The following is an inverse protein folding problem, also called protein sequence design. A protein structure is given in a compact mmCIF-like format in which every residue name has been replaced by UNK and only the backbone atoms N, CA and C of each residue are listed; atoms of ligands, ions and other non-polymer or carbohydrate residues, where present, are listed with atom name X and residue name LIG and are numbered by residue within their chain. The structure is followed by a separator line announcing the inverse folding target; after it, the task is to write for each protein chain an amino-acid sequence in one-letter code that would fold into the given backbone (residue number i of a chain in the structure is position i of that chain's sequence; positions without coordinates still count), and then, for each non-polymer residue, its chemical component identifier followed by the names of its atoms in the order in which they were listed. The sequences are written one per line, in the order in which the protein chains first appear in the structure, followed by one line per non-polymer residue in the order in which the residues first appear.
data_IF_667601497339
#
_entry.id   IF_667601497339
#
_cell.length_a   1.000
_cell.length_b   1.000
_cell.length_c   1.000
_cell.angle_alpha   90.00
_cell.angle_beta   90.00
_cell.angle_gamma   90.00
#
_symmetry.space_group_name_H-M   'P 1'
#
loop_
_entity.id
_entity.type
_entity.pdbx_description
1 polymer ?
#
# COMPACT_ATOMS: atom_id res chain seq x y z
N UNK A 1 -12.50 11.25 54.61
CA UNK A 1 -12.66 11.90 56.01
C UNK A 1 -13.13 11.17 56.92
N UNK A 2 -12.23 10.48 57.77
CA UNK A 2 -12.25 9.82 59.33
C UNK A 2 -11.31 10.18 60.12
N UNK A 3 -11.55 10.41 61.19
CA UNK A 3 -9.91 11.21 61.68
C UNK A 3 -8.98 9.60 62.24
N UNK A 4 -7.50 10.11 61.60
CA UNK A 4 -6.09 9.56 62.29
C UNK A 4 -6.16 10.11 63.98
N UNK A 5 -6.89 8.66 64.71
CA UNK A 5 -6.27 8.58 66.04
C UNK A 5 -5.24 8.44 66.58
N UNK A 6 -4.46 9.41 66.92
CA UNK A 6 -2.75 9.28 67.46
C UNK A 6 -3.22 9.07 68.92
N UNK A 7 -2.41 7.55 68.34
CA UNK A 7 -2.62 7.11 70.50
C UNK A 7 -0.83 7.17 70.45
N UNK A 8 -1.06 8.44 71.55
CA UNK A 8 0.20 8.50 72.36
C UNK A 8 0.85 6.78 72.73
N UNK A 9 1.50 6.90 72.87
CA UNK A 9 2.49 5.66 73.30
C UNK A 9 3.23 6.44 74.51
N UNK A 10 2.60 6.13 75.82
CA UNK A 10 2.98 6.45 76.96
C UNK A 10 4.51 5.87 77.36
N UNK A 11 5.27 6.13 77.49
CA UNK A 11 7.34 5.45 77.58
C UNK A 11 6.67 4.70 78.85
N UNK A 12 7.58 3.43 79.09
CA UNK A 12 7.65 2.44 80.43
C UNK A 12 8.48 3.63 81.58
N UNK A 13 7.29 4.25 82.25
CA UNK A 13 7.59 4.50 84.01
C UNK A 13 8.60 3.82 84.46
N UNK A 14 10.03 4.03 85.06
CA UNK A 14 11.01 3.36 85.59
C UNK A 14 10.39 2.97 87.09
N UNK A 15 9.81 1.24 87.13
CA UNK A 15 10.18 0.84 88.46
C UNK A 15 11.44 0.87 88.91
N UNK A 16 11.97 1.47 90.06
CA UNK A 16 12.89 1.02 91.10
C UNK A 16 12.74 -0.22 91.68
N UNK A 17 12.86 -1.50 91.72
CA UNK A 17 13.03 -2.42 92.55
C UNK A 17 14.41 -2.89 93.21
N UNK A 18 14.36 -2.93 94.71
CA UNK A 18 15.08 -2.91 95.75
C UNK A 18 16.00 -4.33 95.26
N UNK A 19 17.17 -4.50 95.76
CA UNK A 19 18.20 -5.80 95.11
C UNK A 19 18.17 -6.63 96.34
N UNK A 20 16.89 -7.61 96.20
CA UNK A 20 17.07 -8.88 97.29
C UNK A 20 17.77 -9.98 96.80
N UNK A 21 19.15 -10.54 96.69
CA UNK A 21 19.91 -11.28 96.74
C UNK A 21 19.06 -13.04 96.59
N UNK A 22 18.45 -13.27 96.20
CA UNK A 22 17.88 -14.25 96.03
C UNK A 22 16.83 -14.15 94.40
N UNK A 23 16.90 -13.38 93.60
CA UNK A 23 16.19 -13.32 92.52
C UNK A 23 16.62 -12.89 90.93
N UNK A 24 17.95 -13.15 91.42
CA UNK A 24 18.20 -13.14 90.09
C UNK A 24 18.18 -14.23 88.85
N UNK A 25 18.24 -15.83 89.12
CA UNK A 25 17.44 -16.39 88.31
C UNK A 25 16.12 -16.52 87.54
N UNK A 26 15.30 -15.68 88.46
CA UNK A 26 13.96 -15.48 88.45
C UNK A 26 13.57 -14.87 87.35
N UNK A 27 14.68 -13.61 87.39
CA UNK A 27 14.58 -12.18 86.75
C UNK A 27 15.32 -12.28 85.79
N UNK A 28 16.97 -12.91 85.53
CA UNK A 28 17.10 -13.47 84.53
C UNK A 28 16.35 -14.27 83.35
N UNK A 29 15.13 -15.37 83.75
CA UNK A 29 14.36 -15.57 82.64
C UNK A 29 13.58 -15.16 82.31
N UNK A 30 12.53 -13.85 83.37
CA UNK A 30 11.77 -13.14 83.03
C UNK A 30 12.66 -12.22 81.69
N UNK A 31 13.67 -11.32 81.83
CA UNK A 31 14.68 -10.88 81.10
C UNK A 31 14.34 -11.21 79.51
N UNK A 32 15.12 -13.22 79.91
CA UNK A 32 15.07 -13.67 78.60
C UNK A 32 13.90 -13.72 77.78
N UNK A 33 12.49 -13.73 78.76
CA UNK A 33 11.03 -14.05 77.86
C UNK A 33 10.80 -12.69 76.87
N UNK A 34 11.16 -11.68 77.92
CA UNK A 34 10.71 -10.22 77.62
C UNK A 34 11.43 -10.09 76.22
N UNK A 35 12.74 -10.14 76.39
CA UNK A 35 13.70 -10.06 74.96
C UNK A 35 12.82 -11.52 73.47
N UNK A 36 12.34 -12.52 74.02
CA UNK A 36 12.49 -13.22 72.89
C UNK A 36 10.60 -12.82 72.40
N UNK A 37 10.08 -12.05 73.50
CA UNK A 37 8.63 -11.81 72.86
C UNK A 37 9.22 -10.32 72.24
N UNK A 38 9.70 -10.03 72.26
CA UNK A 38 10.13 -8.42 71.75
C UNK A 38 10.62 -8.76 70.60
N UNK A 39 11.13 -9.77 70.66
CA UNK A 39 11.83 -10.40 68.90
C UNK A 39 10.09 -10.55 68.53
N UNK A 40 10.06 -11.77 68.80
CA UNK A 40 8.48 -12.20 68.16
C UNK A 40 7.50 -10.82 67.68
N UNK A 41 7.33 -9.78 68.45
CA UNK A 41 6.67 -8.57 68.43
C UNK A 41 7.00 -7.77 67.20
N UNK A 42 8.68 -8.05 67.02
CA UNK A 42 9.33 -7.11 65.86
C UNK A 42 9.25 -7.86 64.75
N UNK A 43 9.62 -9.38 64.61
CA UNK A 43 9.15 -10.16 63.41
C UNK A 43 7.83 -9.98 62.89
N UNK A 44 6.88 -9.96 63.78
CA UNK A 44 5.10 -9.67 63.51
C UNK A 44 5.08 -8.40 62.68
N UNK A 45 5.83 -7.33 63.47
CA UNK A 45 5.64 -5.85 63.30
C UNK A 45 6.43 -5.80 61.81
N UNK A 46 7.27 -6.71 61.37
CA UNK A 46 7.42 -6.08 60.24
C UNK A 46 6.70 -7.08 58.69
N UNK A 47 6.39 -8.48 59.18
CA UNK A 47 5.51 -9.62 58.87
C UNK A 47 4.18 -8.07 58.51
N UNK A 48 3.69 -7.81 59.00
CA UNK A 48 2.55 -7.10 59.53
C UNK A 48 2.84 -5.52 58.26
N UNK A 49 4.21 -5.49 58.20
CA UNK A 49 4.61 -3.83 57.00
C UNK A 49 4.71 -4.48 55.90
N UNK A 50 5.21 -5.84 55.44
CA UNK A 50 4.98 -6.36 54.28
C UNK A 50 3.88 -6.53 53.65
N UNK A 51 2.71 -6.94 54.32
CA UNK A 51 1.70 -7.64 53.63
C UNK A 51 1.03 -5.95 53.74
N UNK A 52 0.99 -4.91 54.27
CA UNK A 52 0.23 -3.70 54.26
C UNK A 52 0.84 -3.42 52.74
N UNK A 53 2.01 -3.43 52.66
CA UNK A 53 2.65 -3.35 51.15
C UNK A 53 2.32 -3.98 50.34
N UNK A 54 2.69 -5.00 50.16
CA UNK A 54 1.58 -6.17 49.11
C UNK A 54 0.44 -5.82 48.92
N UNK A 55 -0.74 -5.29 50.11
CA UNK A 55 -2.15 -5.04 50.26
C UNK A 55 -1.89 -3.48 49.32
N UNK A 56 -1.44 -2.83 49.56
CA UNK A 56 -1.23 -1.27 48.85
C UNK A 56 -1.07 -1.44 47.31
N UNK A 57 0.32 -2.27 47.07
CA UNK A 57 0.41 -2.63 45.69
C UNK A 57 -0.39 -3.08 44.33
N UNK A 58 -1.58 -4.36 45.50
CA UNK A 58 -2.34 -5.21 44.96
C UNK A 58 -3.74 -4.00 44.42
N UNK A 59 -3.67 -3.18 45.78
CA UNK A 59 -4.98 -1.99 45.69
C UNK A 59 -5.21 -1.27 44.09
N UNK A 60 -3.68 -1.03 44.35
CA UNK A 60 -3.17 0.08 42.63
C UNK A 60 -3.19 -0.59 41.46
N UNK A 61 -2.91 -1.95 41.68
CA UNK A 61 -3.32 -3.03 40.23
C UNK A 61 -4.81 -2.62 39.93
N UNK A 62 -5.42 -3.28 40.89
CA UNK A 62 -7.21 -3.25 40.61
C UNK A 62 -7.51 -2.38 40.70
N UNK A 63 -7.14 -0.92 40.69
CA UNK A 63 -7.29 0.35 40.61
C UNK A 63 -7.45 0.67 38.74
N UNK A 64 -5.97 0.03 38.48
CA UNK A 64 -5.45 0.02 36.99
C UNK A 64 -6.78 -0.54 36.35
N UNK A 65 -6.94 -1.93 36.42
CA UNK A 65 -7.45 -2.55 35.95
C UNK A 65 -8.92 -1.84 35.89
N UNK A 66 -9.94 -1.77 37.16
CA UNK A 66 -10.68 -0.86 36.86
C UNK A 66 -10.98 0.23 35.60
N UNK A 67 -10.23 0.74 36.00
CA UNK A 67 -9.72 2.17 34.97
C UNK A 67 -9.93 1.48 33.45
N UNK A 68 -8.82 0.18 33.41
CA UNK A 68 -8.84 -0.19 31.92
C UNK A 68 -10.46 -0.89 31.51
N UNK A 69 -11.00 -1.32 32.39
CA UNK A 69 -12.22 -2.52 32.00
C UNK A 69 -13.22 -1.29 31.87
N UNK A 70 -12.95 -0.23 32.48
CA UNK A 70 -13.73 1.24 32.12
C UNK A 70 -14.11 1.76 31.01
N UNK A 71 -12.99 1.98 29.90
CA UNK A 71 -12.50 2.29 29.18
C UNK A 71 -12.76 0.94 27.89
N UNK A 72 -12.99 0.07 28.25
CA UNK A 72 -13.50 -1.07 27.22
C UNK A 72 -15.33 -1.46 27.73
N UNK A 73 -15.77 -1.16 28.76
CA UNK A 73 -17.13 -0.95 28.58
C UNK A 73 -17.71 0.66 27.92
N UNK A 74 -16.85 1.50 27.50
CA UNK A 74 -17.64 2.16 26.91
C UNK A 74 -18.13 2.02 25.70
N UNK A 75 -19.44 2.14 25.32
CA UNK A 75 -20.15 1.79 24.22
C UNK A 75 -18.67 2.77 22.83
N UNK A 76 -19.46 1.95 21.67
CA UNK A 76 -18.60 2.04 20.68
C UNK A 76 -18.98 3.50 19.99
N UNK A 77 -17.64 4.26 19.99
CA UNK A 77 -17.79 5.21 19.08
C UNK A 77 -18.99 5.85 17.94
N UNK A 78 -18.97 6.71 17.69
CA UNK A 78 -19.75 7.10 16.23
C UNK A 78 -18.95 7.32 15.38
N UNK A 79 -18.69 6.72 13.94
CA UNK A 79 -17.68 7.10 13.07
C UNK A 79 -19.02 8.63 12.10
N UNK A 80 -17.62 9.28 11.82
CA UNK A 80 -18.38 10.67 10.91
C UNK A 80 -17.42 10.80 10.09
N UNK A 81 -17.98 11.79 8.99
CA UNK A 81 -16.89 12.58 8.11
C UNK A 81 -17.11 14.21 8.49
N UNK A 82 -16.17 14.93 8.64
CA UNK A 82 -15.80 16.14 8.80
C UNK A 82 -16.23 17.07 7.18
N UNK A 83 -17.26 17.46 7.38
CA UNK A 83 -17.81 18.23 5.93
C UNK A 83 -16.67 19.54 6.16
N UNK A 84 -16.70 20.47 7.25
CA UNK A 84 -16.31 21.50 6.80
C UNK A 84 -15.86 21.93 8.81
N UNK A 85 -14.92 22.59 9.13
CA UNK A 85 -14.47 23.16 10.17
C UNK A 85 -14.84 24.59 10.44
N UNK A 86 -16.02 24.90 11.44
CA UNK A 86 -16.79 25.72 11.19
C UNK A 86 -15.80 27.09 12.23
N UNK A 87 -15.40 26.99 13.28
CA UNK A 87 -14.81 27.51 14.39
C UNK A 87 -13.72 26.94 15.05
N UNK A 88 -12.89 27.47 15.19
CA UNK A 88 -11.70 27.19 16.82
C UNK A 88 -12.36 26.07 17.75
N UNK A 89 -13.76 25.70 17.39
CA UNK A 89 -14.32 24.50 18.81
C UNK A 89 -15.39 23.86 17.97
N UNK A 90 -15.68 24.01 17.53
CA UNK A 90 -16.80 23.21 15.96
C UNK A 90 -16.44 22.94 14.94
N UNK A 91 -17.18 22.14 14.68
CA UNK A 91 -16.70 21.40 13.76
C UNK A 91 -18.25 20.71 12.86
N UNK A 92 -18.43 20.78 11.30
CA UNK A 92 -19.64 19.95 10.97
C UNK A 92 -19.48 18.43 10.35
N UNK A 93 -19.45 17.76 11.10
CA UNK A 93 -19.72 16.30 11.08
C UNK A 93 -20.85 15.54 10.10
N UNK A 94 -20.76 14.42 9.36
CA UNK A 94 -21.76 14.13 8.47
C UNK A 94 -22.15 12.95 9.26
N UNK A 95 -22.73 11.94 10.04
CA UNK A 95 -22.88 11.11 10.38
C UNK A 95 -23.35 9.91 9.91
N UNK A 96 -23.59 8.77 9.50
CA UNK A 96 -24.26 8.10 8.64
C UNK A 96 -24.81 6.67 9.66
N UNK A 97 -26.00 6.68 9.67
CA UNK A 97 -26.99 7.06 8.84
C UNK A 97 -27.51 8.38 9.56
N UNK A 98 -27.39 9.36 10.81
CA UNK A 98 -28.26 9.90 11.69
C UNK A 98 -28.10 11.58 11.03
N UNK A 99 -27.32 11.84 9.69
CA UNK A 99 -27.12 13.41 9.39
C UNK A 99 -26.21 13.72 9.50
N UNK A 100 -26.30 15.27 9.42
CA UNK A 100 -25.33 16.18 10.02
C UNK A 100 -25.26 16.50 11.13
N UNK A 101 -23.84 17.16 11.81
CA UNK A 101 -24.09 17.25 13.65
C UNK A 101 -23.08 18.56 13.23
N UNK A 102 -23.26 19.68 14.06
CA UNK A 102 -22.44 20.29 14.51
C UNK A 102 -21.76 19.83 16.23
N UNK A 103 -20.18 19.58 15.89
CA UNK A 103 -19.96 18.53 17.39
C UNK A 103 -18.66 19.86 17.76
N UNK A 104 -18.62 19.78 19.25
CA UNK A 104 -17.61 20.44 19.63
C UNK A 104 -16.41 19.08 19.61
N UNK A 105 -14.59 19.86 19.11
CA UNK A 105 -13.79 19.31 19.19
C UNK A 105 -12.97 19.15 20.72
N UNK A 106 -12.76 18.18 21.05
CA UNK A 106 -11.62 17.85 22.46
C UNK A 106 -10.46 18.33 22.29
N UNK A 107 -10.04 18.74 23.60
CA UNK A 107 -9.19 19.69 23.65
C UNK A 107 -7.29 19.27 23.19
N UNK A 108 -7.33 17.75 23.34
CA UNK A 108 -6.56 17.21 23.04
C UNK A 108 -6.16 17.13 21.06
N UNK A 109 -7.02 17.42 20.55
CA UNK A 109 -7.14 17.73 18.95
C UNK A 109 -6.65 18.74 18.66
N UNK A 110 -5.56 19.30 17.67
CA UNK A 110 -5.27 20.48 16.79
C UNK A 110 -6.15 20.82 15.96
N UNK A 111 -7.24 21.48 15.45
CA UNK A 111 -7.88 22.07 14.62
C UNK A 111 -7.32 21.90 12.68
N UNK A 112 -6.11 22.20 13.44
CA UNK A 112 -5.05 22.20 11.71
C UNK A 112 -5.48 20.72 10.91
N UNK A 113 -4.98 19.82 12.12
CA UNK A 113 -5.29 18.30 11.51
C UNK A 113 -6.52 17.92 11.06
N UNK A 114 -7.77 18.79 11.64
CA UNK A 114 -9.10 18.28 10.81
C UNK A 114 -9.39 19.15 9.45
N UNK A 115 -8.47 18.15 8.45
CA UNK A 115 -9.30 18.55 7.20
C UNK A 115 -10.44 18.25 6.60
N UNK A 116 -11.00 18.54 5.62
CA UNK A 116 -12.34 18.32 4.88
C UNK A 116 -12.07 16.91 4.53
N UNK A 117 -13.21 16.19 4.93
CA UNK A 117 -13.14 14.53 4.41
C UNK A 117 -12.33 13.51 5.00
N UNK A 118 -11.99 13.98 6.50
CA UNK A 118 -11.27 13.60 7.55
C UNK A 118 -12.24 12.42 7.69
N UNK A 119 -11.95 11.48 8.21
CA UNK A 119 -13.20 10.62 9.01
C UNK A 119 -12.57 10.54 10.96
N UNK A 120 -13.67 11.06 11.17
CA UNK A 120 -13.78 11.10 12.58
C UNK A 120 -14.41 10.33 14.49
N UNK A 121 -13.63 10.47 14.83
CA UNK A 121 -14.67 9.39 15.92
C UNK A 121 -15.42 10.21 17.45
N UNK A 122 -16.66 10.77 16.94
CA UNK A 122 -16.98 10.96 18.27
C UNK A 122 -17.62 10.39 19.31
N UNK A 123 -17.62 10.94 20.14
CA UNK A 123 -18.05 10.07 21.69
C UNK A 123 -19.53 9.81 21.68
N UNK A 124 -20.10 8.48 22.26
CA UNK A 124 -21.81 8.15 21.58
C UNK A 124 -22.32 9.18 22.94
N UNK A 125 -21.79 9.38 24.02
CA UNK A 125 -23.03 10.45 25.09
C UNK A 125 -22.98 11.56 24.64
N UNK A 126 -21.96 12.03 24.02
CA UNK A 126 -21.95 13.61 23.68
C UNK A 126 -21.57 14.73 22.32
N UNK A 127 -21.39 13.08 21.41
CA UNK A 127 -20.70 13.40 19.99
C UNK A 127 -19.70 14.53 20.07
N UNK A 128 -18.96 14.66 21.32
CA UNK A 128 -17.58 15.16 20.98
C UNK A 128 -16.84 14.24 20.08
N UNK A 129 -16.33 15.09 19.04
CA UNK A 129 -14.75 14.83 18.60
C UNK A 129 -13.64 14.51 19.53
N UNK A 130 -14.04 13.04 19.82
CA UNK A 130 -12.31 12.42 20.53
C UNK A 130 -11.14 12.20 19.82
N UNK A 131 -10.99 11.69 18.46
CA UNK A 131 -10.30 10.81 17.60
C UNK A 131 -10.34 11.15 16.30
N UNK A 132 -9.27 11.35 15.84
CA UNK A 132 -9.16 11.53 14.42
C UNK A 132 -9.20 9.95 13.70
N UNK A 133 -9.77 9.77 13.29
CA UNK A 133 -9.15 7.71 12.55
C UNK A 133 -8.40 8.12 10.79
N UNK A 134 -7.23 7.26 10.97
CA UNK A 134 -6.82 6.94 9.52
C UNK A 134 -8.12 6.59 8.80
N UNK A 135 -7.18 7.80 7.11
CA UNK A 135 -8.37 7.80 6.11
C UNK A 135 -8.30 6.08 5.79
N UNK A 136 -9.64 5.56 5.61
CA UNK A 136 -10.22 4.60 5.44
C UNK A 136 -9.41 4.35 3.49
N UNK A 137 -8.61 3.47 3.48
CA UNK A 137 -8.59 2.55 2.32
C UNK A 137 -8.87 1.58 2.15
N UNK A 138 -9.84 1.62 1.50
CA UNK A 138 -10.65 0.39 1.23
C UNK A 138 -9.90 -1.05 0.45
N UNK A 139 -9.73 -2.07 1.59
CA UNK A 139 -9.33 -3.39 1.41
C UNK A 139 -8.65 -3.27 0.00
N UNK A 140 -9.86 -3.41 -0.45
CA UNK A 140 -9.32 -3.94 -2.50
C UNK A 140 -8.32 -2.77 -2.90
N UNK A 141 -8.25 -1.68 -2.23
CA UNK A 141 -6.55 -0.70 -2.70
C UNK A 141 -5.94 -1.33 -2.42
N UNK A 142 -5.96 -1.56 -1.11
CA UNK A 142 -4.79 -2.39 -0.20
C UNK A 142 -4.28 -3.40 -1.05
N UNK A 143 -5.24 -4.45 -1.28
CA UNK A 143 -4.70 -5.65 -2.66
C UNK A 143 -4.16 -5.11 -3.55
N UNK A 144 -4.06 -3.88 -3.99
CA UNK A 144 -3.51 -3.39 -5.50
C UNK A 144 -2.49 -2.88 -5.24
N UNK A 145 -2.02 -2.55 -3.94
CA UNK A 145 -0.39 -2.64 -3.38
C UNK A 145 0.49 -3.47 -3.77
N UNK A 146 1.59 -4.41 -4.45
CA UNK A 146 2.54 -5.21 -4.73
C UNK A 146 3.55 -4.25 -3.56
N UNK A 147 3.62 -5.31 -2.41
CA UNK A 147 4.47 -4.76 -1.48
C UNK A 147 6.24 -5.31 -2.05
N UNK A 148 5.76 -6.22 -2.89
CA UNK A 148 7.37 -6.44 -3.33
C UNK A 148 6.88 -6.70 -4.94
N UNK A 149 7.69 -6.16 -5.62
CA UNK A 149 7.39 -5.99 -7.22
C UNK A 149 8.57 -7.45 -7.84
N UNK A 150 7.53 -8.30 -8.24
CA UNK A 150 8.55 -9.54 -8.79
C UNK A 150 10.06 -9.19 -9.09
N UNK A 151 10.67 -10.01 -9.42
CA UNK A 151 12.12 -10.11 -9.78
C UNK A 151 12.22 -10.05 -11.35
N UNK A 152 11.90 -9.04 -11.59
CA UNK A 152 11.58 -8.44 -13.41
C UNK A 152 12.52 -7.66 -13.49
N UNK A 153 13.54 -7.76 -13.90
CA UNK A 153 15.10 -6.74 -14.39
C UNK A 153 15.23 -6.63 -16.04
N UNK A 154 15.23 -5.38 -16.35
CA UNK A 154 15.45 -4.52 -17.50
C UNK A 154 16.25 -5.86 -18.48
N UNK A 155 17.05 -6.96 -18.02
CA UNK A 155 17.82 -8.19 -18.73
C UNK A 155 16.72 -8.97 -19.11
N UNK A 156 15.82 -9.22 -18.80
CA UNK A 156 14.45 -10.06 -19.03
C UNK A 156 13.68 -9.41 -20.38
N UNK A 157 13.85 -8.25 -20.72
CA UNK A 157 12.91 -7.77 -21.59
C UNK A 157 14.06 -7.18 -23.02
N UNK A 158 13.96 -8.14 -24.32
CA UNK A 158 14.82 -7.91 -25.57
C UNK A 158 14.03 -6.85 -26.35
N UNK A 159 15.38 -6.29 -27.26
CA UNK A 159 14.83 -5.58 -28.21
C UNK A 159 13.97 -4.31 -28.43
N UNK A 160 13.56 -3.75 -26.96
CA UNK A 160 13.20 -2.55 -26.35
C UNK A 160 14.19 -1.48 -25.43
N UNK A 161 15.25 -1.26 -26.37
CA UNK A 161 16.04 -0.29 -25.74
C UNK A 161 15.70 1.21 -26.05
N UNK A 162 15.59 1.60 -26.92
CA UNK A 162 15.01 2.81 -27.14
C UNK A 162 13.83 2.98 -26.36
N UNK A 163 12.57 2.08 -26.11
CA UNK A 163 11.71 2.62 -24.72
C UNK A 163 11.91 2.53 -23.75
N UNK A 164 13.09 1.63 -23.17
CA UNK A 164 13.57 1.88 -21.96
C UNK A 164 14.46 2.49 -21.43
N UNK A 165 15.22 3.35 -22.82
CA UNK A 165 16.03 4.07 -22.46
C UNK A 165 14.92 5.33 -22.34
N UNK A 166 13.54 5.81 -23.02
CA UNK A 166 12.88 6.98 -22.89
C UNK A 166 11.94 6.75 -21.77
N UNK A 167 11.55 5.57 -20.99
CA UNK A 167 11.28 5.36 -19.98
C UNK A 167 11.99 5.74 -18.53
N UNK A 168 13.30 5.04 -18.80
CA UNK A 168 14.20 5.45 -18.12
C UNK A 168 14.67 7.07 -17.45
N UNK A 169 14.53 7.53 -18.45
CA UNK A 169 14.97 9.18 -18.45
C UNK A 169 13.25 10.05 -17.82
N UNK A 170 12.64 9.13 -17.95
CA UNK A 170 11.55 10.27 -17.33
C UNK A 170 11.04 9.32 -16.17
N UNK A 171 11.22 8.53 -15.58
CA UNK A 171 11.19 7.71 -14.37
C UNK A 171 12.28 7.60 -13.76
N UNK A 172 13.04 6.95 -13.94
CA UNK A 172 14.63 6.89 -12.81
C UNK A 172 15.68 7.98 -12.47
N UNK A 173 15.78 8.86 -13.03
CA UNK A 173 16.42 10.06 -13.53
C UNK A 173 16.04 11.06 -12.53
N UNK A 174 14.77 11.52 -12.82
CA UNK A 174 14.18 12.46 -11.85
C UNK A 174 13.95 12.05 -10.22
N UNK A 175 13.50 10.62 -10.29
CA UNK A 175 14.01 9.48 -8.51
C UNK A 175 15.68 9.82 -8.10
N UNK A 176 16.40 9.01 -9.06
CA UNK A 176 17.98 8.83 -8.46
C UNK A 176 18.69 9.93 -8.60
N UNK A 177 18.82 11.41 -9.56
CA UNK A 177 19.59 11.92 -9.65
C UNK A 177 18.80 13.41 -10.10
N UNK A 178 18.07 14.32 -9.46
CA UNK A 178 17.15 15.51 -9.32
C UNK A 178 18.47 16.68 -9.30
N UNK A 179 19.40 16.27 -8.80
CA UNK A 179 20.79 17.20 -8.75
C UNK A 179 21.19 17.91 -10.34
N UNK A 180 21.44 16.50 -11.03
CA UNK A 180 21.72 16.60 -12.23
C UNK A 180 20.61 17.73 -13.27
N UNK A 181 19.17 18.01 -12.83
CA UNK A 181 18.79 18.98 -13.40
C UNK A 181 18.23 20.76 -13.23
N UNK A 182 18.75 20.43 -11.10
CA UNK A 182 19.14 21.37 -10.72
C UNK A 182 20.13 22.37 -11.16
N UNK A 183 21.43 21.75 -11.52
CA UNK A 183 22.69 22.06 -12.16
C UNK A 183 22.44 22.75 -13.68
N UNK A 184 21.69 21.36 -14.55
CA UNK A 184 21.36 21.96 -15.72
C UNK A 184 20.37 23.28 -15.88
N UNK A 185 19.78 23.61 -15.09
CA UNK A 185 18.72 24.82 -14.80
C UNK A 185 17.67 24.86 -16.30
N UNK A 186 17.52 23.14 -16.60
CA UNK A 186 16.34 22.80 -17.30
C UNK A 186 15.84 22.32 -16.08
N UNK A 187 13.96 22.98 -16.55
CA UNK A 187 13.08 22.61 -15.84
C UNK A 187 13.13 21.00 -15.55
N UNK A 188 13.59 20.55 -14.31
CA UNK A 188 13.13 19.18 -14.13
C UNK A 188 11.92 18.62 -14.84
N UNK A 189 11.18 17.68 -14.86
CA UNK A 189 9.94 17.31 -15.08
C UNK A 189 9.23 17.14 -13.82
N UNK A 190 9.93 17.86 -12.90
CA UNK A 190 9.49 18.07 -11.68
C UNK A 190 9.50 19.58 -11.62
N UNK A 191 8.62 20.27 -11.56
CA UNK A 191 8.37 21.46 -10.31
C UNK A 191 8.51 22.85 -10.27
N UNK A 192 9.45 23.25 -11.05
CA UNK A 192 9.70 24.63 -11.61
C UNK A 192 8.56 25.16 -12.97
N UNK A 193 7.73 25.41 -12.91
CA UNK A 193 6.90 26.28 -13.75
C UNK A 193 5.54 25.42 -14.58
N UNK A 194 5.97 24.16 -14.63
CA UNK A 194 4.90 23.15 -14.90
C UNK A 194 4.24 22.09 -13.83
N UNK A 195 3.39 22.86 -13.58
CA UNK A 195 2.74 21.84 -12.30
C UNK A 195 2.12 20.75 -12.59
N UNK A 196 2.41 19.67 -13.45
CA UNK A 196 2.18 18.73 -14.01
C UNK A 196 2.52 17.29 -13.77
N UNK A 197 1.57 16.16 -13.28
CA UNK A 197 1.93 14.92 -12.78
C UNK A 197 2.16 14.61 -14.26
N UNK A 198 3.38 14.26 -14.77
CA UNK A 198 3.74 13.81 -16.33
C UNK A 198 3.95 12.67 -16.39
N UNK A 199 2.28 11.98 -16.99
CA UNK A 199 2.36 10.96 -16.86
C UNK A 199 2.72 10.31 -18.15
N UNK A 200 2.90 9.06 -18.24
CA UNK A 200 3.42 7.98 -19.27
C UNK A 200 2.48 7.75 -19.81
N UNK A 201 2.21 7.56 -21.15
CA UNK A 201 1.33 6.63 -21.89
C UNK A 201 2.02 5.64 -22.57
N UNK A 202 2.12 4.59 -22.34
CA UNK A 202 2.42 3.07 -22.96
C UNK A 202 1.05 2.64 -24.30
N UNK A 203 1.46 2.33 -25.08
CA UNK A 203 0.47 1.93 -26.43
C UNK A 203 0.97 1.34 -27.46
N UNK A 204 0.41 -0.03 -28.10
CA UNK A 204 0.95 -0.44 -28.89
C UNK A 204 0.21 -1.92 -28.74
N UNK A 205 0.61 -2.81 -29.65
CA UNK A 205 -0.74 -4.08 -29.99
C UNK A 205 -0.43 -5.09 -28.78
N UNK A 206 -1.50 -5.99 -28.17
CA UNK A 206 -1.18 -6.81 -26.89
C UNK A 206 -0.27 -7.63 -27.14
N UNK A 207 0.75 -8.52 -26.24
CA UNK A 207 1.78 -9.44 -26.01
C UNK A 207 3.34 -8.60 -25.96
N UNK A 208 3.42 -7.39 -26.71
CA UNK A 208 4.46 -6.54 -26.28
C UNK A 208 5.58 -6.24 -25.19
N UNK A 209 5.07 -6.52 -23.99
CA UNK A 209 4.99 -6.43 -23.27
C UNK A 209 5.42 -5.37 -22.46
N UNK A 210 4.58 -4.43 -22.35
CA UNK A 210 4.12 -2.68 -21.64
C UNK A 210 4.03 -3.36 -20.01
N UNK A 211 3.41 -4.45 -19.54
CA UNK A 211 3.56 -4.58 -18.09
C UNK A 211 4.25 -5.45 -17.90
N UNK A 212 5.29 -6.00 -18.60
CA UNK A 212 6.64 -6.55 -18.19
C UNK A 212 7.67 -5.13 -18.10
N UNK A 213 7.49 -4.35 -18.69
CA UNK A 213 8.59 -2.53 -18.41
C UNK A 213 8.06 -1.96 -17.10
N UNK A 214 6.98 -2.07 -17.12
CA UNK A 214 6.67 -1.45 -15.85
C UNK A 214 7.25 -1.75 -14.73
N UNK A 215 6.49 -2.91 -14.49
CA UNK A 215 7.37 -4.13 -13.21
C UNK A 215 8.99 -3.84 -13.27
N UNK A 216 9.44 -3.92 -14.50
CA UNK A 216 10.90 -3.77 -14.10
C UNK A 216 11.21 -2.08 -14.04
N UNK A 217 10.41 -1.53 -14.22
CA UNK A 217 11.04 0.22 -13.59
C UNK A 217 10.95 0.23 -12.40
N UNK A 218 9.63 -0.52 -11.62
CA UNK A 218 8.97 -0.68 -10.47
C UNK A 218 10.25 -1.12 -10.06
N UNK A 219 10.72 -2.43 -9.79
CA UNK A 219 12.18 -2.78 -9.55
C UNK A 219 13.35 -2.36 -9.65
N UNK A 220 13.58 -1.71 -10.20
CA UNK A 220 14.86 -0.54 -10.37
C UNK A 220 14.78 0.34 -9.88
N UNK A 221 13.73 1.38 -9.62
CA UNK A 221 13.85 2.46 -8.55
C UNK A 221 13.75 2.23 -7.69
N UNK A 222 13.13 1.04 -6.65
CA UNK A 222 12.70 1.17 -5.49
C UNK A 222 11.58 1.57 -4.93
N UNK A 223 10.64 1.94 -5.56
CA UNK A 223 9.68 2.16 -5.28
C UNK A 223 8.50 1.28 -4.93
N UNK A 224 7.41 1.84 -4.71
CA UNK A 224 5.88 1.23 -4.26
C UNK A 224 5.55 1.30 -5.19
N UNK A 225 4.73 -0.08 -6.01
CA UNK A 225 4.46 -0.67 -7.10
C UNK A 225 2.97 -0.26 -6.81
N UNK A 226 1.87 0.18 -7.41
CA UNK A 226 0.80 0.10 -7.12
C UNK A 226 0.04 -0.25 -8.72
N UNK A 227 -0.46 -1.16 -8.72
CA UNK A 227 -1.01 -2.26 -10.25
C UNK A 227 -2.49 -1.93 -10.07
N UNK A 228 -3.41 -1.52 -10.80
CA UNK A 228 -4.83 -1.06 -11.01
C UNK A 228 -5.23 -1.89 -12.23
N UNK A 229 -6.02 -2.67 -12.28
CA UNK A 229 -6.35 -2.47 -14.15
C UNK A 229 -8.06 -1.62 -14.23
N UNK A 230 -7.75 -1.20 -15.20
CA UNK A 230 -8.91 0.13 -15.69
C UNK A 230 -10.23 -0.44 -15.57
N UNK A 231 -10.15 -2.04 -15.78
CA UNK A 231 -11.25 -2.66 -15.77
C UNK A 231 -11.97 -3.16 -14.32
N UNK A 232 -11.27 -3.21 -13.43
CA UNK A 232 -11.22 -2.74 -11.78
C UNK A 232 -11.75 -1.85 -11.58
N UNK A 233 -11.76 -0.86 -12.13
CA UNK A 233 -12.43 0.63 -11.57
C UNK A 233 -13.52 0.87 -12.21
N UNK A 234 -14.35 0.53 -12.57
CA UNK A 234 -15.80 0.02 -13.10
C UNK A 234 -16.40 -0.63 -12.20
N UNK A 235 -16.89 0.13 -11.53
CA UNK A 235 -18.12 -0.72 -10.63
C UNK A 235 -19.73 -0.64 -10.74
N UNK A 236 -20.53 -1.56 -10.47
CA UNK A 236 -22.03 -1.47 -10.57
C UNK A 236 -22.82 -0.36 -9.85
N UNK A 237 -21.86 0.14 -8.45
CA UNK A 237 -22.90 0.79 -7.47
C UNK A 237 -22.31 2.20 -8.36
N UNK A 238 -23.29 3.64 -8.29
CA UNK A 238 -23.09 4.57 -8.35
C UNK A 238 -21.65 5.74 -7.78
N UNK A 239 -21.07 5.92 -8.25
CA UNK A 239 -19.83 6.81 -7.92
C UNK A 239 -19.02 5.96 -6.82
N UNK A 240 -18.75 4.58 -6.88
CA UNK A 240 -17.47 3.68 -6.04
C UNK A 240 -16.45 3.77 -6.78
N UNK A 241 -16.53 3.49 -8.08
CA UNK A 241 -15.26 3.87 -8.55
C UNK A 241 -14.69 5.44 -8.60
N UNK A 242 -15.11 6.44 -8.86
CA UNK A 242 -14.71 7.52 -8.91
C UNK A 242 -13.95 7.73 -6.64
N UNK A 243 -15.03 6.95 -6.03
CA UNK A 243 -14.22 6.78 -4.46
C UNK A 243 -12.75 6.25 -4.62
N UNK A 244 -13.05 5.08 -5.46
CA UNK A 244 -11.63 4.18 -5.61
C UNK A 244 -10.33 4.97 -6.28
N UNK A 245 -10.75 5.71 -7.21
CA UNK A 245 -9.56 6.54 -8.07
C UNK A 245 -9.12 7.36 -6.64
N UNK A 246 -10.16 8.45 -6.13
CA UNK A 246 -9.44 9.02 -4.67
C UNK A 246 -9.20 8.36 -3.65
N UNK A 247 -9.40 7.42 -3.46
CA UNK A 247 -8.44 6.34 -1.83
C UNK A 247 -7.14 6.13 -2.65
N UNK A 248 -6.95 5.41 -4.24
CA UNK A 248 -5.79 5.29 -4.76
C UNK A 248 -4.85 6.40 -4.84
N UNK A 249 -5.14 7.69 -5.14
CA UNK A 249 -3.83 8.56 -5.17
C UNK A 249 -3.94 9.20 -3.44
N UNK A 250 -4.46 8.71 -2.27
CA UNK A 250 -4.43 9.08 -0.80
C UNK A 250 -3.14 7.92 -0.82
N UNK A 251 -3.81 6.55 -0.98
CA UNK A 251 -2.60 5.72 -0.72
C UNK A 251 -1.41 5.88 -1.34
N UNK A 252 -1.69 5.86 -2.68
CA UNK A 252 0.12 6.38 -3.25
C UNK A 252 0.88 8.16 -2.81
N UNK A 253 0.09 9.29 -1.94
CA UNK A 253 0.77 9.94 -1.59
C UNK A 253 1.06 9.53 -0.05
N UNK A 254 0.33 8.25 0.39
CA UNK A 254 1.06 8.02 1.97
C UNK A 254 2.42 6.95 1.67
N UNK A 255 2.43 6.44 0.50
CA UNK A 255 3.21 5.77 0.36
C UNK A 255 4.92 6.24 -0.78
N UNK A 256 4.77 7.17 -0.75
CA UNK A 256 5.86 8.14 -1.40
C UNK A 256 7.05 7.92 -1.01
N UNK A 257 8.26 7.40 -2.25
CA UNK A 257 7.73 7.60 -3.72
C UNK A 257 7.15 6.18 -4.18
N UNK A 258 6.22 6.34 -5.20
CA UNK A 258 4.97 5.68 -5.76
C UNK A 258 5.25 5.68 -6.87
N UNK A 259 4.83 4.55 -8.02
CA UNK A 259 4.73 4.11 -9.33
C UNK A 259 3.04 3.57 -9.48
N UNK A 260 2.14 4.71 -10.12
CA UNK A 260 0.88 3.64 -9.93
C UNK A 260 0.98 3.50 -11.44
N UNK A 261 0.44 1.81 -11.63
CA UNK A 261 0.76 1.83 -13.01
C UNK A 261 -0.81 1.33 -13.38
N UNK A 262 -1.97 1.91 -14.24
CA UNK A 262 -3.06 1.46 -14.61
C UNK A 262 -3.20 0.79 -16.23
N UNK A 263 -3.51 -0.18 -15.99
CA UNK A 263 -3.64 -1.42 -17.06
C UNK A 263 -4.77 -1.04 -17.73
N UNK A 264 -5.03 -1.25 -18.98
CA UNK A 264 -5.97 -1.38 -19.95
C UNK A 264 -7.01 -0.10 -19.61
N UNK A 265 -6.20 1.05 -19.80
CA UNK A 265 -7.21 2.25 -19.74
C UNK A 265 -8.11 2.46 -20.78
N UNK A 266 -8.13 1.98 -22.14
CA UNK A 266 -9.40 2.03 -22.33
C UNK A 266 -10.44 1.11 -22.18
N UNK A 267 -10.79 0.46 -21.03
CA UNK A 267 -11.52 0.34 -20.71
C UNK A 267 -12.49 1.37 -19.93
N UNK A 268 -12.12 2.23 -19.36
CA UNK A 268 -12.38 3.84 -18.67
C UNK A 268 -12.31 5.28 -19.52
N UNK A 269 -11.32 5.02 -20.42
CA UNK A 269 -10.78 6.06 -21.09
C UNK A 269 -11.84 6.17 -22.55
N UNK A 270 -12.72 5.63 -23.23
CA UNK A 270 -13.12 5.10 -24.47
C UNK A 270 -13.81 6.46 -24.82
N UNK A 271 -13.88 7.17 -25.70
CA UNK A 271 -13.95 8.02 -26.33
C UNK A 271 -15.88 8.73 -26.38
N UNK A 272 -16.48 7.57 -25.68
CA UNK A 272 -17.83 7.06 -26.49
C UNK A 272 -18.89 8.19 -26.05
N UNK A 273 -18.80 9.19 -26.75
CA UNK A 273 -20.04 10.02 -26.59
C UNK A 273 -21.18 9.80 -27.68
N UNK A 274 -22.30 9.26 -27.53
CA UNK A 274 -23.51 8.73 -27.87
C UNK A 274 -24.31 7.91 -26.93
N UNK A 275 -25.19 8.69 -26.27
CA UNK A 275 -26.31 8.23 -25.88
C UNK A 275 -27.03 7.26 -24.74
N UNK A 276 -26.95 7.27 -23.44
CA UNK A 276 -28.52 6.87 -23.45
C UNK A 276 -28.19 5.34 -22.04
N UNK A 277 -27.42 5.13 -21.40
CA UNK A 277 -27.15 4.09 -20.51
C UNK A 277 -26.74 4.36 -19.28
N UNK A 278 -27.53 4.28 -18.07
CA UNK A 278 -26.42 4.87 -17.01
C UNK A 278 -25.51 4.15 -16.36
N UNK A 279 -24.94 2.97 -16.88
CA UNK A 279 -23.68 2.90 -16.97
C UNK A 279 -22.32 3.36 -17.30
N UNK A 280 -22.77 3.90 -18.44
CA UNK A 280 -21.76 4.52 -19.40
C UNK A 280 -21.46 6.30 -18.70
N UNK A 281 -22.32 6.76 -18.16
CA UNK A 281 -22.09 8.08 -17.48
C UNK A 281 -21.32 7.57 -15.91
N UNK A 282 -21.15 6.27 -15.12
CA UNK A 282 -20.46 5.64 -14.44
C UNK A 282 -18.98 5.74 -14.64
N UNK A 283 -18.90 5.33 -15.61
CA UNK A 283 -17.41 4.98 -16.58
C UNK A 283 -16.63 6.47 -16.71
N UNK A 284 -17.57 7.65 -17.43
CA UNK A 284 -17.18 9.17 -17.59
C UNK A 284 -17.01 10.39 -16.09
N UNK A 285 -17.70 9.39 -14.96
CA UNK A 285 -17.02 9.88 -13.73
C UNK A 285 -15.80 10.00 -12.92
N UNK A 286 -15.84 8.86 -13.49
CA UNK A 286 -14.40 7.88 -12.91
C UNK A 286 -13.57 8.69 -13.59
N UNK A 287 -13.41 8.45 -15.40
CA UNK A 287 -12.17 9.21 -15.56
C UNK A 287 -12.30 10.88 -15.39
N UNK A 288 -13.38 11.30 -14.99
CA UNK A 288 -13.30 12.63 -14.81
C UNK A 288 -12.70 13.12 -13.24
N UNK A 289 -12.75 11.73 -12.91
CA UNK A 289 -12.42 12.18 -11.30
C UNK A 289 -10.46 11.70 -11.40
N UNK A 290 -10.14 10.88 -12.61
CA UNK A 290 -8.86 10.22 -12.74
C UNK A 290 -8.35 11.59 -13.35
N UNK A 291 -8.79 12.41 -13.94
CA UNK A 291 -8.27 13.55 -14.11
C UNK A 291 -7.95 14.81 -13.65
N UNK A 292 -9.26 15.03 -12.46
CA UNK A 292 -9.13 16.16 -11.94
C UNK A 292 -8.10 15.17 -11.02
N UNK A 293 -7.56 14.45 -10.45
CA UNK A 293 -6.40 13.60 -9.74
C UNK A 293 -5.22 13.97 -10.31
N UNK A 294 -5.40 13.96 -11.53
CA UNK A 294 -3.46 14.24 -12.47
C UNK A 294 -3.88 15.33 -12.56
N UNK A 295 -4.18 16.55 -12.62
CA UNK A 295 -3.94 17.46 -13.10
C UNK A 295 -3.73 18.49 -11.69
N UNK A 296 -4.39 17.80 -10.21
CA UNK A 296 -3.96 18.29 -9.02
C UNK A 296 -3.19 19.20 -8.78
N UNK A 297 -3.45 20.33 -8.58
CA UNK A 297 -2.43 21.25 -8.16
C UNK A 297 -1.75 21.54 -6.61
N UNK A 298 -1.43 19.71 -6.09
CA UNK A 298 -0.40 19.62 -5.16
C UNK A 298 0.64 19.07 -5.70
N UNK A 299 1.54 19.88 -5.35
CA UNK A 299 2.81 19.25 -5.83
C UNK A 299 2.97 17.88 -5.26
N UNK A 300 2.59 16.89 -6.24
CA UNK A 300 2.70 15.34 -5.02
C UNK A 300 4.00 15.18 -5.44
N UNK A 301 5.35 15.71 -4.58
CA UNK A 301 6.26 15.70 -5.31
C UNK A 301 7.58 14.19 -6.01
N UNK A 302 6.46 13.25 -5.41
CA UNK A 302 7.25 11.69 -6.00
C UNK A 302 6.54 10.66 -6.44
N UNK A 303 5.12 11.20 -7.15
CA UNK A 303 4.05 9.84 -7.50
C UNK A 303 3.87 10.16 -9.12
N UNK A 304 4.55 9.23 -9.56
CA UNK A 304 4.58 8.89 -11.19
C UNK A 304 3.10 8.04 -11.67
N UNK A 305 2.77 8.16 -12.62
CA UNK A 305 1.55 7.10 -13.35
C UNK A 305 2.19 6.92 -14.68
N UNK A 306 1.93 5.47 -14.71
CA UNK A 306 1.98 4.61 -16.05
C UNK A 306 0.67 4.25 -16.42
N UNK A 307 0.18 4.71 -17.27
CA UNK A 307 -0.83 3.89 -18.17
C UNK A 307 -0.52 2.95 -19.62
N UNK A 308 -1.20 2.20 -19.75
CA UNK A 308 -0.85 0.92 -20.38
C UNK A 308 -2.26 1.01 -21.55
N UNK A 309 -2.27 1.27 -22.95
CA UNK A 309 -3.54 0.99 -23.92
C UNK A 309 -2.96 0.15 -24.79
N UNK A 310 -3.85 -0.52 -25.49
CA UNK A 310 -3.57 -1.20 -26.89
C UNK A 310 -4.40 -0.39 -27.94
N UNK A 311 -4.95 0.63 -27.71
CA UNK A 311 -5.55 1.17 -28.32
C UNK A 311 -5.80 2.83 -28.21
N UNK A 312 -4.75 3.72 -29.23
CA UNK A 312 -4.83 5.03 -28.57
C UNK A 312 -5.47 5.73 -29.33
N UNK A 313 -6.32 5.18 -30.42
CA UNK A 313 -7.37 5.28 -31.50
C UNK A 313 -8.51 6.13 -30.72
N UNK A 314 -9.04 4.73 -29.97
CA UNK A 314 -10.27 5.04 -29.10
C UNK A 314 -10.30 5.79 -27.48
N UNK A 315 -9.22 6.19 -27.34
CA UNK A 315 -8.61 7.32 -26.11
C UNK A 315 -9.04 8.55 -25.80
N UNK A 316 -9.74 9.05 -24.99
CA UNK A 316 -10.32 10.48 -24.95
C UNK A 316 -9.44 11.36 -25.24
N UNK A 317 -9.11 12.54 -25.92
CA UNK A 317 -8.65 13.54 -26.34
C UNK A 317 -7.86 14.47 -25.09
N UNK A 318 -9.03 14.40 -23.92
CA UNK A 318 -8.86 14.93 -22.90
C UNK A 318 -7.89 14.18 -22.30
N UNK A 319 -7.20 13.37 -22.03
CA UNK A 319 -6.30 12.58 -21.18
C UNK A 319 -4.88 12.91 -21.98
N UNK A 320 -5.08 13.32 -23.43
CA UNK A 320 -3.49 13.42 -24.42
C UNK A 320 -3.44 15.10 -24.46
N UNK A 321 -3.89 15.37 -23.40
CA UNK A 321 -3.71 17.36 -23.48
C UNK A 321 -2.08 17.64 -22.62
N UNK A 322 -1.20 18.09 -23.45
CA UNK A 322 -0.19 18.67 -22.29
C UNK A 322 -0.52 19.43 -20.88
N UNK A 323 0.68 17.96 -19.95
CA UNK A 323 0.14 18.60 -18.94
C UNK A 323 -0.82 17.27 -17.89
N UNK A 324 -1.19 16.03 -18.61
CA UNK A 324 -1.64 14.89 -18.00
C UNK A 324 -0.71 13.79 -18.55
N UNK A 325 -0.99 13.65 -19.73
CA UNK A 325 0.40 12.81 -20.58
C UNK A 325 0.77 13.62 -21.25
N UNK A 326 2.47 13.72 -20.53
CA UNK A 326 3.71 14.18 -21.22
C UNK A 326 4.63 13.71 -21.90
N UNK A 327 4.31 12.06 -21.82
CA UNK A 327 5.18 10.90 -22.83
C UNK A 327 4.45 9.41 -22.98
N UNK A 328 4.51 9.73 -24.48
CA UNK A 328 3.97 8.60 -25.51
C UNK A 328 4.51 7.91 -25.76
N UNK A 329 4.94 6.75 -25.39
CA UNK A 329 6.09 5.57 -25.76
C UNK A 329 5.15 4.66 -26.55
N UNK A 330 5.62 4.11 -28.06
CA UNK A 330 5.00 3.61 -28.74
C UNK A 330 6.08 1.98 -28.68
N UNK A 331 4.79 1.23 -28.14
CA UNK A 331 5.92 -0.02 -28.65
C UNK A 331 5.66 -1.01 -30.28
N UNK A 332 6.48 -0.67 -31.07
CA UNK A 332 6.25 -1.49 -32.34
C UNK A 332 6.05 -3.03 -31.83
N UNK A 333 5.29 -3.80 -33.05
CA UNK A 333 5.68 -5.53 -32.80
C UNK A 333 7.28 -5.59 -32.87
N UNK A 334 7.85 -6.31 -31.95
CA UNK A 334 9.50 -6.86 -32.48
C UNK A 334 9.78 -6.92 -33.85
N UNK A 335 11.05 -6.38 -34.36
CA UNK A 335 11.79 -6.81 -35.29
C UNK A 335 12.76 -8.31 -35.36
N UNK A 336 13.33 -8.83 -36.21
CA UNK A 336 14.27 -9.89 -36.47
C UNK A 336 15.10 -10.16 -35.32
N UNK A 337 16.04 -8.87 -35.02
CA UNK A 337 16.96 -8.70 -33.90
C UNK A 337 16.37 -8.53 -32.14
N UNK A 338 15.38 -7.99 -32.13
CA UNK A 338 14.61 -8.32 -31.19
C UNK A 338 14.04 -9.22 -30.88
N UNK A 339 13.22 -10.22 -31.72
CA UNK A 339 12.60 -11.63 -31.48
C UNK A 339 13.84 -12.52 -31.43
N UNK A 340 15.15 -12.82 -31.41
CA UNK A 340 16.41 -13.18 -31.70
C UNK A 340 16.64 -13.17 -30.14
N UNK A 341 16.73 -11.76 -29.50
CA UNK A 341 16.90 -11.68 -27.85
C UNK A 341 15.83 -12.56 -27.21
N UNK A 342 14.56 -11.56 -27.39
CA UNK A 342 13.06 -12.25 -26.55
C UNK A 342 14.05 -14.07 -26.70
N UNK A 343 14.01 -14.86 -27.68
CA UNK A 343 14.44 -16.34 -27.85
C UNK A 343 15.64 -16.54 -26.50
N UNK A 344 16.53 -16.11 -26.85
CA UNK A 344 18.03 -15.91 -25.75
C UNK A 344 17.51 -15.94 -24.62
N UNK A 345 16.43 -14.65 -24.18
CA UNK A 345 16.31 -14.70 -22.63
C UNK A 345 15.41 -15.63 -22.47
N UNK A 346 14.43 -16.30 -22.95
CA UNK A 346 13.56 -17.39 -22.69
C UNK A 346 13.95 -18.51 -22.89
N UNK A 347 15.00 -18.82 -23.84
CA UNK A 347 15.66 -19.97 -24.07
C UNK A 347 16.40 -20.19 -22.51
N UNK A 348 17.31 -18.98 -21.92
CA UNK A 348 18.60 -19.46 -20.77
C UNK A 348 18.16 -20.61 -19.87
N UNK A 349 16.34 -20.19 -19.85
CA UNK A 349 16.31 -21.05 -18.59
C UNK A 349 15.70 -23.12 -18.67
N UNK A 350 16.07 -23.46 -20.08
CA UNK A 350 16.12 -24.37 -20.84
C UNK A 350 17.01 -24.91 -21.49
N UNK A 351 16.88 -26.57 -21.26
CA UNK A 351 17.52 -27.20 -21.62
C UNK A 351 17.44 -27.38 -22.95
N UNK A 352 19.19 -26.96 -23.63
CA UNK A 352 19.44 -26.94 -25.30
C UNK A 352 20.12 -27.39 -25.50
N UNK A 353 19.74 -28.29 -26.61
CA UNK A 353 21.37 -28.96 -27.59
C UNK A 353 22.29 -27.94 -27.49
N UNK A 354 23.54 -28.45 -27.91
CA UNK A 354 24.84 -27.21 -28.05
C UNK A 354 24.48 -27.20 -29.63
N UNK A 355 24.99 -26.28 -30.33
CA UNK A 355 24.60 -25.55 -31.65
C UNK A 355 23.44 -25.25 -32.04
N UNK A 356 22.14 -24.49 -31.62
CA UNK A 356 21.05 -24.14 -32.36
C UNK A 356 21.04 -22.87 -32.60
N UNK A 357 21.07 -22.76 -33.74
CA UNK A 357 20.54 -21.67 -34.42
C UNK A 357 19.38 -20.90 -34.27
N UNK A 358 19.72 -20.15 -32.72
CA UNK A 358 18.14 -19.29 -32.73
C UNK A 358 17.91 -18.25 -33.41
N UNK A 359 18.80 -17.85 -34.26
CA UNK A 359 18.82 -16.90 -35.37
C UNK A 359 17.79 -17.29 -36.64
N UNK A 360 17.66 -18.26 -37.60
CA UNK A 360 17.29 -19.21 -38.26
C UNK A 360 15.62 -19.17 -37.50
N UNK A 361 15.76 -19.37 -35.89
CA UNK A 361 14.18 -19.44 -36.06
C UNK A 361 13.28 -18.18 -35.56
N UNK A 362 14.45 -17.43 -35.29
CA UNK A 362 13.78 -15.35 -35.54
C UNK A 362 13.36 -15.32 -36.89
N UNK A 363 14.12 -15.42 -37.93
CA UNK A 363 13.66 -15.49 -39.42
C UNK A 363 12.28 -16.27 -39.66
N UNK A 364 11.69 -17.18 -39.10
CA UNK A 364 11.06 -18.03 -39.36
C UNK A 364 9.75 -17.58 -38.83
N UNK A 365 9.91 -16.40 -38.00
CA UNK A 365 8.80 -16.07 -37.17
C UNK A 365 8.69 -14.59 -37.60
N UNK A 366 8.20 -14.13 -38.98
CA UNK A 366 7.82 -12.97 -39.68
C UNK A 366 6.40 -12.51 -39.22
N UNK A 367 6.57 -11.04 -38.20
CA UNK A 367 5.87 -10.47 -37.36
C UNK A 367 4.87 -11.59 -36.20
N UNK A 368 5.24 -12.10 -35.74
CA UNK A 368 5.56 -12.68 -33.88
C UNK A 368 5.31 -11.36 -33.06
N UNK A 369 4.31 -11.47 -32.49
CA UNK A 369 4.54 -10.83 -31.08
C UNK A 369 5.56 -11.12 -30.20
N UNK A 370 5.56 -10.27 -28.81
CA UNK A 370 6.56 -10.66 -27.83
C UNK A 370 6.13 -12.35 -26.76
N UNK A 371 4.46 -12.08 -26.69
CA UNK A 371 3.98 -13.32 -26.17
C UNK A 371 3.78 -14.16 -26.44
N UNK A 372 4.07 -14.37 -28.39
CA UNK A 372 3.70 -15.97 -29.37
C UNK A 372 5.86 -16.66 -29.19
N UNK A 373 6.37 -15.43 -29.36
CA UNK A 373 7.49 -15.59 -29.45
C UNK A 373 7.87 -16.55 -28.22
N UNK A 374 7.57 -15.98 -27.41
CA UNK A 374 7.84 -17.09 -25.75
C UNK A 374 6.70 -18.07 -25.73
N UNK A 375 5.84 -18.33 -26.62
CA UNK A 375 5.20 -19.45 -26.74
C UNK A 375 5.90 -20.41 -27.44
N UNK A 376 6.53 -20.24 -28.73
CA UNK A 376 7.27 -20.77 -29.34
C UNK A 376 8.47 -21.47 -28.29
N UNK A 377 8.71 -20.88 -27.24
CA UNK A 377 9.96 -21.55 -26.68
C UNK A 377 9.48 -22.45 -25.53
N UNK A 378 7.77 -22.26 -25.29
CA UNK A 378 7.06 -23.09 -24.18
C UNK A 378 6.91 -24.52 -24.93
N UNK A 379 6.15 -24.14 -25.92
CA UNK A 379 6.00 -25.37 -26.98
C UNK A 379 7.13 -25.90 -27.61
N UNK A 380 8.14 -25.84 -27.64
CA UNK A 380 9.58 -26.16 -28.21
C UNK A 380 9.63 -27.41 -26.92
N UNK A 381 9.65 -26.71 -25.84
CA UNK A 381 9.71 -27.52 -24.67
C UNK A 381 8.66 -28.71 -24.17
N UNK A 382 7.76 -28.30 -24.77
CA UNK A 382 6.55 -29.61 -24.09
C UNK A 382 6.86 -30.59 -25.59
N UNK A 383 7.32 -30.34 -27.13
CA UNK A 383 7.66 -31.40 -27.83
C UNK A 383 8.55 -32.15 -27.32
N UNK A 384 9.60 -31.98 -26.92
CA UNK A 384 10.76 -32.62 -25.81
C UNK A 384 10.12 -33.21 -25.06
N UNK A 385 9.39 -32.68 -24.01
CA UNK A 385 8.63 -33.44 -23.06
C UNK A 385 8.03 -34.36 -23.32
N UNK A 386 6.83 -34.51 -24.48
CA UNK A 386 6.20 -35.42 -25.26
C UNK A 386 7.06 -36.77 -25.26
N UNK A 387 8.45 -36.65 -26.23
CA UNK A 387 9.43 -37.49 -26.41
C UNK A 387 10.05 -38.03 -25.54
N UNK A 388 9.86 -37.58 -24.31
CA UNK A 388 10.66 -38.10 -22.79
C UNK A 388 12.43 -37.76 -23.13
N UNK A 389 12.07 -36.33 -24.12
CA UNK A 389 13.69 -35.44 -24.14
C UNK A 389 14.31 -34.76 -22.89
N UNK A 390 15.17 -34.60 -22.36
CA UNK A 390 15.83 -33.90 -21.40
C UNK A 390 16.09 -32.44 -22.22
N UNK A 391 16.71 -32.83 -23.62
CA UNK A 391 17.42 -31.73 -23.92
C UNK A 391 16.37 -31.23 -25.43
N UNK A 392 16.26 -29.91 -25.57
CA UNK A 392 14.98 -29.19 -26.97
C UNK A 392 15.98 -29.15 -27.88
N UNK A 393 15.45 -29.78 -29.01
CA UNK A 393 16.81 -29.66 -30.42
C UNK A 393 16.05 -28.38 -31.36
N UNK A 394 16.74 -28.28 -32.64
CA UNK A 394 16.27 -27.58 -33.64
C UNK A 394 14.86 -27.80 -34.33
N UNK A 395 14.34 -28.91 -33.95
CA UNK A 395 13.62 -29.45 -34.87
C UNK A 395 12.22 -29.43 -34.16
N UNK A 396 12.48 -29.52 -32.51
CA UNK A 396 11.46 -29.23 -31.71
C UNK A 396 10.62 -27.64 -32.06
N UNK A 397 11.91 -26.87 -31.79
CA UNK A 397 11.38 -25.24 -32.64
C UNK A 397 10.99 -24.85 -33.46
N UNK A 398 11.06 -25.55 -34.19
CA UNK A 398 10.78 -25.39 -36.24
C UNK A 398 9.04 -26.07 -35.94
N UNK A 399 9.04 -27.04 -35.28
CA UNK A 399 7.82 -27.24 -35.39
C UNK A 399 6.63 -26.49 -34.31
N UNK A 400 7.20 -26.21 -33.48
CA UNK A 400 6.74 -24.72 -32.16
C UNK A 400 6.62 -23.42 -33.56
N UNK A 401 7.50 -23.64 -33.91
CA UNK A 401 7.01 -22.35 -34.95
C UNK A 401 5.94 -22.19 -35.87
N UNK A 402 5.72 -23.61 -36.38
CA UNK A 402 4.83 -23.68 -37.24
C UNK A 402 3.22 -24.09 -36.59
N UNK A 403 3.42 -24.55 -35.35
CA UNK A 403 1.79 -24.51 -34.90
C UNK A 403 1.39 -23.35 -34.11
N UNK A 404 2.85 -22.73 -33.83
CA UNK A 404 2.09 -20.93 -33.47
C UNK A 404 2.02 -20.43 -34.32
N UNK A 405 2.13 -20.23 -35.54
CA UNK A 405 2.00 -19.69 -36.68
C UNK A 405 0.51 -20.01 -37.19
N UNK A 406 0.81 -21.31 -37.25
CA UNK A 406 -0.97 -21.85 -38.26
C UNK A 406 -2.17 -21.09 -36.94
N UNK A 407 -2.29 -21.44 -35.69
CA UNK A 407 -2.90 -20.60 -34.93
C UNK A 407 -3.48 -19.40 -35.16
N UNK A 408 -2.14 -18.52 -35.51
CA UNK A 408 -2.81 -17.29 -35.57
C UNK A 408 -3.76 -16.91 -37.16
N UNK A 409 -2.50 -17.66 -38.22
CA UNK A 409 -3.34 -17.55 -39.36
C UNK A 409 -4.97 -17.90 -39.69
N UNK A 410 -5.08 -19.29 -38.26
CA UNK A 410 -7.30 -19.58 -38.60
C UNK A 410 -7.26 -19.16 -37.69
N UNK A 411 -6.93 -18.21 -36.20
CA UNK A 411 -7.71 -17.12 -35.58
C UNK A 411 -7.56 -15.59 -36.41
N UNK A 412 -6.90 -15.32 -37.08
CA UNK A 412 -7.03 -14.24 -38.05
C UNK A 412 -8.24 -14.38 -39.05
N UNK A 413 -7.83 -15.59 -40.00
CA UNK A 413 -9.08 -15.92 -40.95
C UNK A 413 -10.23 -16.01 -40.09
N UNK A 414 -10.55 -16.83 -38.97
CA UNK A 414 -12.01 -16.96 -38.01
C UNK A 414 -12.45 -14.76 -37.44
N UNK A 415 -11.55 -14.34 -37.58
CA UNK A 415 -12.24 -12.92 -36.92
C UNK A 415 -12.45 -12.17 -38.13
N UNK A 416 -11.65 -12.33 -39.45
CA UNK A 416 -11.94 -11.44 -40.91
C UNK A 416 -13.56 -12.60 -41.21
N UNK A 417 -13.85 -13.90 -41.11
CA UNK A 417 -15.38 -14.66 -41.45
C UNK A 417 -16.21 -14.07 -40.24
N UNK A 418 -15.95 -13.76 -39.56
CA UNK A 418 -17.11 -13.10 -38.56
C UNK A 418 -17.68 -11.77 -38.85
N UNK A 419 -16.58 -11.03 -39.46
CA UNK A 419 -16.62 -9.35 -39.57
C UNK A 419 -17.23 -9.36 -41.18
N UNK A 420 -17.38 -10.80 -41.19
CA UNK A 420 -18.52 -10.64 -42.92
C UNK A 420 -19.64 -11.03 -42.96
#
# INVERSE_FOLDING_TARGET
PMPAEKMAVDGPEQMEMDDGKGGTGLRQYYLSKIEELQLIVNEKSQNLRRLQAQRNELNAKVRLLREELQLLQEQGSYVGEVVRAMDKKKVLVKVHPEGKFVVDVDKNIDINDVTPNCRVALRNDSYTLHKILPNKVDPLVSLMMVEKVPDSTYEMIGGLDKQIKEIKEVIELPVKHPELFEALGIAQPKASGSQHLGGVLLYGPPGTGKTLLARAVAHHTDCTFIRVSGSELVQKFIGEGARMVRELFVMAREHAPSIIFMDEIDSIGSSRLEGGSGGDSEVQRTMLELLNQLDGFEATKNIKVIMATNRIDILDSALLRPGRIDRKIEFPPPNEEARLDILKIHSRKMNLTRGINLRKIAELMPGASGAEVKGVCTEAGMYALRERRVHVTQEDFEMAVAKVMQKDSEKNMSIKKLWK
#
